data_IF_089093423383
#
_entry.id   IF_089093423383
#
_cell.length_a   1.000
_cell.length_b   1.000
_cell.length_c   1.000
_cell.angle_alpha   90.00
_cell.angle_beta   90.00
_cell.angle_gamma   90.00
#
_symmetry.space_group_name_H-M   'P 1'
#
loop_
_entity.id
_entity.type
_entity.pdbx_description
1 polymer ?
#
# COMPACT_ATOMS: atom_id res chain seq x y z
N UNK A 1 -1.42 21.04 -6.75
CA UNK A 1 -0.92 19.90 -6.75
C UNK A 1 -0.10 19.72 -5.99
N UNK A 2 0.32 18.92 -4.51
CA UNK A 2 0.81 18.85 -3.36
C UNK A 2 2.18 19.65 -3.23
N UNK A 3 2.63 18.97 -4.40
CA UNK A 3 3.93 19.64 -4.49
C UNK A 3 4.41 20.84 -5.91
N UNK A 4 3.54 21.56 -5.38
CA UNK A 4 3.54 23.17 -6.70
C UNK A 4 3.03 22.89 -7.95
N UNK A 5 2.85 21.51 -7.86
CA UNK A 5 1.93 21.04 -9.49
C UNK A 5 0.18 21.84 -9.40
N UNK A 6 -0.04 21.47 -10.96
CA UNK A 6 -1.92 21.70 -10.42
C UNK A 6 -2.44 21.66 -9.97
N UNK A 7 -3.71 22.33 -9.04
CA UNK A 7 -4.44 21.73 -7.96
C UNK A 7 -5.39 20.77 -8.54
N UNK A 8 -5.51 19.88 -7.95
CA UNK A 8 -6.81 18.65 -8.32
C UNK A 8 -5.96 17.96 -9.11
N UNK A 9 -4.88 17.89 -9.43
CA UNK A 9 -4.55 16.69 -10.35
C UNK A 9 -3.66 15.77 -9.16
N UNK A 10 -3.94 15.04 -8.73
CA UNK A 10 -3.87 14.09 -7.84
C UNK A 10 -4.99 13.08 -7.55
N UNK A 11 -4.91 11.99 -6.55
CA UNK A 11 -5.53 10.75 -6.78
C UNK A 11 -7.29 11.12 -5.83
N UNK A 12 -7.52 12.20 -5.35
CA UNK A 12 -8.13 12.65 -4.52
C UNK A 12 -8.69 11.04 -3.44
N UNK A 13 -7.60 10.97 -2.90
CA UNK A 13 -7.85 9.72 -1.82
C UNK A 13 -8.34 10.04 -0.32
N UNK A 14 -8.51 11.47 -0.29
CA UNK A 14 -8.53 11.93 1.00
C UNK A 14 -10.16 11.61 2.09
N UNK A 15 -11.72 11.79 0.60
CA UNK A 15 -12.22 11.46 0.77
C UNK A 15 -12.78 9.37 1.24
N UNK A 16 -11.87 8.78 0.35
CA UNK A 16 -11.62 7.39 0.32
C UNK A 16 -11.19 7.31 1.99
N UNK A 17 -10.00 7.69 2.72
CA UNK A 17 -9.79 7.83 3.83
C UNK A 17 -10.73 8.32 4.84
N UNK A 18 -11.55 9.32 4.53
CA UNK A 18 -12.52 9.40 5.66
C UNK A 18 -13.51 8.49 5.90
N UNK A 19 -13.84 7.87 5.01
CA UNK A 19 -14.62 6.89 4.49
C UNK A 19 -14.43 5.83 5.47
N UNK A 20 -12.93 5.81 5.98
CA UNK A 20 -12.22 4.43 6.59
C UNK A 20 -11.65 3.19 5.57
N UNK A 21 -11.50 3.80 4.39
CA UNK A 21 -10.87 2.26 3.34
C UNK A 21 -9.74 3.05 3.61
N UNK A 22 -8.56 1.82 3.89
CA UNK A 22 -6.95 2.08 3.97
C UNK A 22 -6.53 0.96 3.68
N UNK A 23 -6.91 -0.13 2.61
CA UNK A 23 -6.32 -1.19 2.78
C UNK A 23 -5.93 -2.08 3.37
N UNK A 24 -6.48 -2.16 4.36
CA UNK A 24 -6.76 -3.20 5.53
C UNK A 24 -6.77 -4.47 4.78
N UNK A 25 -5.90 -5.94 4.78
CA UNK A 25 -6.47 -6.69 4.60
C UNK A 25 -6.21 -6.98 3.16
N UNK A 26 -5.62 -6.04 2.26
CA UNK A 26 -5.14 -6.26 1.25
C UNK A 26 -3.94 -6.69 0.75
N UNK A 27 -3.55 -7.78 0.60
CA UNK A 27 -2.06 -7.85 -0.02
C UNK A 27 -1.52 -7.71 -1.52
N UNK A 28 -0.73 -6.94 -1.46
CA UNK A 28 -0.14 -5.89 -2.67
C UNK A 28 1.10 -7.05 -3.18
N UNK A 29 1.24 -7.43 -4.17
CA UNK A 29 2.68 -8.21 -4.46
C UNK A 29 3.50 -7.04 -5.59
N UNK A 30 4.79 -6.58 -5.04
CA UNK A 30 5.57 -5.65 -6.25
C UNK A 30 6.12 -6.65 -6.73
N UNK A 31 6.37 -6.67 -8.00
CA UNK A 31 7.03 -7.60 -8.77
C UNK A 31 8.31 -6.53 -9.38
N UNK A 32 9.62 -6.49 -8.85
CA UNK A 32 10.79 -5.44 -8.61
C UNK A 32 12.09 -6.21 -8.15
N UNK A 33 12.84 -5.45 -8.05
CA UNK A 33 14.13 -5.89 -7.51
C UNK A 33 14.45 -6.54 -6.13
N UNK A 34 13.50 -5.75 -5.62
CA UNK A 34 13.14 -6.33 -4.03
C UNK A 34 12.27 -4.42 -3.47
N UNK A 35 12.31 -5.37 -2.19
CA UNK A 35 11.51 -4.61 -0.98
C UNK A 35 12.35 -4.44 0.31
N UNK A 36 12.79 -3.06 0.55
CA UNK A 36 13.44 -2.96 2.12
C UNK A 36 12.49 -3.23 2.88
N UNK A 37 12.48 -4.54 3.29
CA UNK A 37 11.24 -4.87 4.37
C UNK A 37 11.86 -4.48 5.65
N UNK A 38 12.86 -3.56 6.24
CA UNK A 38 13.20 -3.62 7.59
C UNK A 38 13.02 -2.07 7.76
N UNK A 39 12.71 -1.16 6.81
CA UNK A 39 12.32 0.27 6.64
C UNK A 39 11.12 0.54 7.48
N UNK A 40 11.38 1.29 8.56
CA UNK A 40 10.20 1.59 9.48
C UNK A 40 8.82 1.81 9.44
N UNK A 41 8.53 2.67 8.05
CA UNK A 41 7.55 2.41 7.26
C UNK A 41 7.29 1.12 6.64
N UNK A 42 7.48 0.52 6.37
CA UNK A 42 7.09 -1.02 5.68
C UNK A 42 7.40 -2.37 6.74
N UNK A 43 8.18 -2.02 7.45
CA UNK A 43 8.35 -3.75 8.18
C UNK A 43 7.06 -3.81 8.96
N UNK A 44 6.34 -2.76 9.36
CA UNK A 44 4.62 -3.37 9.77
C UNK A 44 3.74 -3.69 9.17
N UNK A 45 3.92 -3.53 7.61
CA UNK A 45 3.06 -4.02 6.37
C UNK A 45 3.60 -4.76 5.83
N UNK A 46 4.71 -5.58 6.14
CA UNK A 46 5.35 -6.59 5.07
C UNK A 46 5.26 -7.91 5.25
N UNK A 47 4.61 -8.43 4.60
CA UNK A 47 3.75 -9.92 4.67
C UNK A 47 4.92 -11.29 4.40
N UNK A 48 5.67 -11.41 4.98
CA UNK A 48 7.18 -12.21 5.19
C UNK A 48 6.00 -14.08 4.93
N UNK A 49 5.00 -14.09 4.78
CA UNK A 49 4.42 -15.48 5.33
C UNK A 49 3.60 -15.97 3.64
N UNK A 50 4.62 -16.86 3.20
CA UNK A 50 3.62 -17.24 1.96
C UNK A 50 2.36 -17.91 2.49
N UNK A 51 1.55 -17.70 2.17
CA UNK A 51 0.03 -18.17 2.67
C UNK A 51 -0.08 -19.28 1.91
N UNK A 52 0.35 -20.93 2.29
CA UNK A 52 -0.10 -21.92 1.79
C UNK A 52 -1.45 -22.29 1.43
N UNK A 53 -2.42 -21.70 2.20
CA UNK A 53 -3.84 -22.07 2.75
C UNK A 53 -4.77 -21.65 0.94
N UNK A 54 -4.44 -22.00 0.10
CA UNK A 54 -5.67 -22.33 -0.71
C UNK A 54 -4.82 -22.70 -2.16
N UNK A 55 -4.81 -24.17 -2.04
CA UNK A 55 -5.05 -25.17 -3.58
C UNK A 55 -5.12 -26.11 -2.63
N UNK A 56 -6.30 -26.19 -2.56
CA UNK A 56 -6.99 -27.67 -2.89
C UNK A 56 -7.05 -27.55 -3.99
#
# INVERSE_FOLDING_TARGET
GQAGGKPRLDLNVEEAWALGYTGKNVTTAIMDDGVDYTHPDLMRNYVCEYNKKTRK
#
